data_IF_446782514179
#
_entry.id   IF_446782514179
#
_cell.length_a   1.000
_cell.length_b   1.000
_cell.length_c   1.000
_cell.angle_alpha   90.00
_cell.angle_beta   90.00
_cell.angle_gamma   90.00
#
_symmetry.space_group_name_H-M   'P 1'
#
loop_
_entity.id
_entity.type
_entity.pdbx_description
1 polymer ?
#
# COMPACT_ATOMS: atom_id res chain seq x y z
N UNK A 1 -14.27 -38.18 7.30
CA UNK A 1 -13.30 -37.46 8.31
C UNK A 1 -12.87 -36.27 7.77
N UNK A 2 -11.94 -36.85 7.02
CA UNK A 2 -11.04 -35.94 6.15
C UNK A 2 -11.49 -34.81 5.23
N UNK A 3 -12.58 -35.03 4.19
CA UNK A 3 -13.11 -34.14 3.75
C UNK A 3 -14.06 -32.96 4.15
N UNK A 4 -14.46 -34.11 5.39
CA UNK A 4 -15.31 -32.68 6.21
C UNK A 4 -14.75 -32.15 6.93
N UNK A 5 -13.48 -32.02 7.32
CA UNK A 5 -12.41 -31.24 8.08
C UNK A 5 -11.86 -30.31 7.22
N UNK A 6 -11.45 -30.77 5.51
CA UNK A 6 -11.37 -29.55 5.25
C UNK A 6 -12.39 -28.44 4.55
N UNK A 7 -13.36 -29.25 4.41
CA UNK A 7 -14.94 -28.16 4.40
C UNK A 7 -15.08 -27.22 5.22
N UNK A 8 -14.52 -27.74 6.72
CA UNK A 8 -14.76 -26.64 7.43
C UNK A 8 -13.62 -25.56 7.68
N UNK A 9 -12.16 -25.70 7.32
CA UNK A 9 -11.19 -24.96 7.00
C UNK A 9 -11.70 -24.37 5.75
N UNK A 10 -12.28 -24.39 4.56
CA UNK A 10 -12.65 -23.47 4.10
C UNK A 10 -13.38 -22.79 4.02
N UNK A 11 -14.87 -22.96 4.92
CA UNK A 11 -15.57 -22.20 5.67
C UNK A 11 -15.41 -21.23 6.79
N UNK A 12 -14.19 -21.48 7.52
CA UNK A 12 -13.64 -20.56 8.28
C UNK A 12 -12.46 -19.42 7.77
N UNK A 13 -12.07 -20.04 6.57
CA UNK A 13 -11.46 -19.06 5.76
C UNK A 13 -11.95 -17.90 4.92
N UNK A 14 -13.25 -18.31 4.48
CA UNK A 14 -14.29 -17.83 3.87
C UNK A 14 -14.64 -16.75 5.28
N UNK A 15 -14.68 -17.36 6.27
CA UNK A 15 -15.66 -16.02 7.17
C UNK A 15 -14.18 -15.13 7.63
N UNK A 16 -12.90 -15.73 7.99
CA UNK A 16 -11.63 -15.19 8.18
C UNK A 16 -11.54 -13.40 7.37
N UNK A 17 -11.55 -13.94 5.99
CA UNK A 17 -11.34 -13.04 5.05
C UNK A 17 -12.32 -12.06 5.25
N UNK A 18 -13.90 -12.72 5.33
CA UNK A 18 -15.09 -11.67 5.40
C UNK A 18 -14.47 -10.60 6.55
N UNK A 19 -14.18 -11.17 7.41
CA UNK A 19 -13.81 -10.24 8.91
C UNK A 19 -12.90 -9.41 8.18
N UNK A 20 -11.33 -10.20 7.83
CA UNK A 20 -10.23 -9.38 7.67
C UNK A 20 -11.14 -7.66 6.51
N UNK A 21 -11.41 -8.22 5.76
CA UNK A 21 -12.39 -7.14 4.49
C UNK A 21 -13.20 -5.68 5.17
N UNK A 22 -14.05 -6.15 6.28
CA UNK A 22 -15.03 -5.73 6.90
C UNK A 22 -14.20 -4.50 8.07
N UNK A 23 -12.98 -5.20 8.03
CA UNK A 23 -12.06 -4.43 9.11
C UNK A 23 -11.36 -3.38 8.54
N UNK A 24 -10.89 -3.98 7.38
CA UNK A 24 -10.17 -3.08 6.26
C UNK A 24 -10.58 -1.77 6.04
N UNK A 25 -11.71 -1.83 5.62
CA UNK A 25 -12.64 -0.97 4.84
C UNK A 25 -13.43 0.27 6.04
N UNK A 26 -13.67 -0.34 7.73
CA UNK A 26 -13.32 0.15 8.64
C UNK A 26 -12.57 1.29 9.33
N UNK A 27 -11.41 0.68 8.78
CA UNK A 27 -10.17 1.40 9.07
C UNK A 27 -9.72 2.43 8.28
N UNK A 28 -9.91 2.09 7.10
CA UNK A 28 -9.62 2.52 6.16
C UNK A 28 -10.44 4.45 5.95
N UNK A 29 -12.16 4.14 6.30
CA UNK A 29 -12.82 5.17 6.57
C UNK A 29 -12.99 5.90 7.68
N UNK A 30 -12.21 5.47 8.94
CA UNK A 30 -11.97 6.37 9.85
C UNK A 30 -10.57 7.11 9.67
N UNK A 31 -9.97 6.47 8.80
CA UNK A 31 -8.48 7.03 8.34
C UNK A 31 -8.95 8.17 7.46
N UNK A 32 -9.99 8.18 6.61
CA UNK A 32 -10.22 9.06 5.66
C UNK A 32 -11.44 10.46 6.51
N UNK A 33 -11.80 10.27 7.08
CA UNK A 33 -12.48 11.15 8.26
C UNK A 33 -11.84 12.60 8.03
N UNK A 34 -12.94 13.50 7.60
CA UNK A 34 -11.82 14.90 7.90
C UNK A 34 -11.26 15.18 9.18
N UNK A 35 -10.38 15.74 9.23
CA UNK A 35 -9.66 15.88 10.48
C UNK A 35 -8.71 14.83 11.60
N UNK A 36 -9.14 13.21 10.55
CA UNK A 36 -8.36 12.21 11.38
C UNK A 36 -6.72 12.83 10.82
N UNK A 37 -5.85 12.46 11.92
CA UNK A 37 -4.80 12.88 12.22
C UNK A 37 -3.92 11.80 12.15
N UNK A 38 -2.78 11.49 11.25
CA UNK A 38 -2.38 10.20 11.24
C UNK A 38 -2.83 8.98 10.06
N UNK A 39 -3.45 9.58 8.91
CA UNK A 39 -4.09 8.65 7.88
C UNK A 39 -2.67 8.21 7.20
N UNK A 40 -1.55 8.20 7.06
CA UNK A 40 -0.34 7.59 6.54
C UNK A 40 -0.09 6.11 7.79
N UNK A 41 0.21 6.98 8.85
CA UNK A 41 0.09 5.48 9.97
C UNK A 41 -0.65 4.86 9.72
N UNK A 42 -2.13 4.70 9.72
CA UNK A 42 -3.03 4.08 9.86
C UNK A 42 -2.87 3.19 8.33
N UNK A 43 -2.50 3.82 7.11
CA UNK A 43 -3.03 3.16 5.70
C UNK A 43 -1.38 2.23 6.13
N UNK A 44 0.09 2.40 6.36
CA UNK A 44 0.91 1.30 6.92
C UNK A 44 0.34 0.15 7.98
N UNK A 45 -0.46 0.56 9.01
CA UNK A 45 -0.94 -0.03 9.65
C UNK A 45 -1.61 -1.73 8.91
N UNK A 46 -2.83 -1.10 8.07
CA UNK A 46 -4.08 -1.87 7.84
C UNK A 46 -3.03 -2.40 6.46
N UNK A 47 -2.19 -2.00 5.93
CA UNK A 47 -1.56 -2.92 4.55
C UNK A 47 -0.54 -4.09 5.10
N UNK A 48 0.22 -3.30 6.61
CA UNK A 48 1.15 -4.54 7.05
C UNK A 48 0.06 -6.03 7.64
N UNK A 49 -1.11 -5.47 7.62
CA UNK A 49 -1.62 -6.46 7.87
C UNK A 49 -2.63 -7.34 7.25
N UNK A 50 -3.19 -6.59 5.78
CA UNK A 50 -3.57 -7.37 4.49
C UNK A 50 -2.31 -8.45 4.25
N UNK A 51 -0.84 -8.03 4.41
CA UNK A 51 0.13 -8.32 4.05
C UNK A 51 0.38 -9.75 4.69
N UNK A 52 -0.10 -9.68 5.89
CA UNK A 52 0.25 -11.28 6.87
C UNK A 52 -0.73 -12.10 6.68
N UNK A 53 -2.50 -11.86 6.30
CA UNK A 53 -3.28 -12.05 6.21
C UNK A 53 -3.42 -13.20 4.77
N UNK A 54 -2.95 -12.24 3.65
CA UNK A 54 -2.23 -12.53 2.49
C UNK A 54 -1.53 -14.35 2.33
N UNK A 55 -0.45 -14.00 2.92
CA UNK A 55 0.62 -14.43 3.12
C UNK A 55 0.19 -15.69 3.76
N UNK A 56 -0.85 -15.78 5.22
CA UNK A 56 -1.29 -16.96 5.52
C UNK A 56 -1.56 -17.38 4.92
N UNK A 57 -3.16 -17.15 4.03
CA UNK A 57 -4.13 -17.64 3.18
C UNK A 57 -3.49 -18.28 2.20
N UNK A 58 -2.06 -17.95 1.51
CA UNK A 58 -1.97 -18.29 0.44
C UNK A 58 -1.20 -19.83 0.75
N UNK A 59 -0.63 -20.09 1.96
CA UNK A 59 0.10 -21.07 2.36
C UNK A 59 -1.16 -22.57 2.61
N UNK A 60 -1.80 -21.66 3.09
CA UNK A 60 -3.53 -22.68 3.16
C UNK A 60 -4.42 -22.83 2.19
N UNK A 61 -4.13 -22.06 1.07
CA UNK A 61 -5.09 -22.35 -0.22
C UNK A 61 -3.93 -23.68 -0.89
N UNK A 62 -2.64 -23.61 -0.81
CA UNK A 62 -1.64 -24.92 -1.10
C UNK A 62 -2.03 -25.84 -0.13
N UNK A 63 -2.18 -25.76 0.65
CA UNK A 63 -2.52 -27.11 1.74
C UNK A 63 -3.73 -27.93 1.31
N UNK A 64 -4.81 -27.11 0.93
CA UNK A 64 -5.79 -28.00 0.40
C UNK A 64 -5.71 -28.54 -1.25
N UNK A 65 -4.85 -27.94 -1.85
CA UNK A 65 -4.78 -28.58 -3.31
C UNK A 65 -3.85 -29.82 -3.62
N UNK A 66 -2.97 -29.59 -2.03
CA UNK A 66 -2.05 -31.04 -2.29
C UNK A 66 -2.97 -31.86 -1.42
N UNK A 67 -3.91 -31.79 -0.70
CA UNK A 67 -4.08 -32.54 -0.22
C UNK A 67 -4.91 -33.74 -0.97
N UNK A 68 -5.70 -33.26 -2.23
CA UNK A 68 -5.63 -34.49 -3.16
C UNK A 68 -4.91 -35.18 -3.81
N UNK A 69 -3.16 -34.62 -3.44
CA UNK A 69 -2.35 -35.68 -4.10
C UNK A 69 -1.60 -36.46 -3.28
N UNK A 70 -2.16 -36.45 -1.72
CA UNK A 70 -1.83 -37.34 -0.67
C UNK A 70 -2.82 -38.66 -1.02
N UNK A 71 -3.42 -38.92 -1.78
CA UNK A 71 -4.25 -40.05 -2.13
C UNK A 71 -3.98 -40.85 -2.29
N UNK A 72 -2.99 -42.22 -2.73
CA UNK A 72 -2.20 -43.10 -3.60
C UNK A 72 -3.36 -43.98 -3.98
N UNK A 73 -4.82 -44.37 -3.16
CA UNK A 73 -5.56 -44.94 -3.49
C UNK A 73 -6.64 -44.13 -4.25
N UNK A 74 -6.76 -44.59 -5.89
CA UNK A 74 -7.57 -44.16 -6.63
C UNK A 74 -9.35 -44.16 -6.38
N UNK A 75 -9.37 -45.36 -5.48
CA UNK A 75 -11.12 -45.23 -5.08
C UNK A 75 -11.52 -44.44 -3.87
N UNK A 76 -10.13 -43.96 -2.78
CA UNK A 76 -10.73 -43.27 -1.92
C UNK A 76 -10.78 -41.61 -2.69
N UNK A 77 -9.75 -41.35 -3.84
CA UNK A 77 -9.81 -40.24 -4.59
C UNK A 77 -11.05 -39.98 -5.11
N UNK A 78 -11.73 -40.98 -5.40
CA UNK A 78 -12.81 -40.54 -6.55
C UNK A 78 -14.43 -40.10 -5.56
N UNK A 79 -14.22 -41.04 -3.83
CA UNK A 79 -15.08 -40.81 -2.71
C UNK A 79 -15.10 -39.47 -2.43
N UNK A 80 -13.65 -38.69 -2.19
CA UNK A 80 -13.56 -37.84 -1.60
C UNK A 80 -13.85 -36.49 -2.80
N UNK A 81 -13.54 -36.36 -3.83
CA UNK A 81 -14.01 -35.99 -4.93
C UNK A 81 -15.45 -35.89 -5.23
N UNK A 82 -15.69 -37.11 -4.90
CA UNK A 82 -17.95 -36.83 -4.73
C UNK A 82 -18.32 -36.27 -3.61
N UNK A 83 -17.53 -36.24 -2.39
CA UNK A 83 -17.71 -35.71 -1.17
C UNK A 83 -18.01 -34.06 -1.24
N UNK A 84 -16.61 -33.36 -1.76
CA UNK A 84 -16.55 -32.64 -1.93
C UNK A 84 -17.20 -31.74 -2.72
N UNK A 85 -17.54 -32.67 -4.46
CA UNK A 85 -18.52 -31.97 -4.64
C UNK A 85 -19.87 -31.53 -4.22
N UNK A 86 -20.57 -32.69 -3.44
CA UNK A 86 -22.01 -32.17 -2.69
C UNK A 86 -22.11 -31.32 -2.04
N UNK A 87 -20.61 -31.15 -1.41
CA UNK A 87 -20.57 -29.96 -0.41
C UNK A 87 -20.57 -28.87 -1.14
N UNK A 88 -20.33 -28.77 -2.33
CA UNK A 88 -20.14 -27.27 -3.09
C UNK A 88 -18.65 -26.72 -2.37
N UNK A 89 -17.96 -27.71 -2.84
CA UNK A 89 -16.48 -27.17 -1.86
C UNK A 89 -15.83 -25.97 -2.74
N UNK A 90 -15.91 -26.06 -4.57
CA UNK A 90 -15.43 -25.40 -5.42
C UNK A 90 -16.07 -24.13 -5.50
N UNK A 91 -17.82 -23.79 -5.19
CA UNK A 91 -18.29 -22.49 -5.14
C UNK A 91 -17.66 -21.38 -3.35
N UNK A 92 -16.90 -22.61 -2.55
CA UNK A 92 -16.53 -22.08 -1.60
C UNK A 92 -14.86 -21.38 -1.36
N UNK A 93 -14.46 -22.64 -2.22
CA UNK A 93 -13.09 -21.96 -2.85
C UNK A 93 -13.11 -20.74 -4.16
N UNK A 94 -14.00 -20.62 -4.82
CA UNK A 94 -14.36 -19.41 -5.54
C UNK A 94 -14.17 -18.45 -4.91
N UNK A 95 -15.37 -18.29 -3.80
CA UNK A 95 -15.45 -16.91 -3.10
C UNK A 95 -14.10 -16.71 -2.27
N UNK A 96 -13.30 -17.86 -1.69
CA UNK A 96 -12.18 -17.37 -1.03
C UNK A 96 -11.20 -16.79 -2.31
N UNK A 97 -11.23 -16.93 -3.06
CA UNK A 97 -10.17 -16.13 -4.61
C UNK A 97 -10.53 -14.90 -4.81
N UNK A 98 -11.72 -14.89 -4.62
CA UNK A 98 -12.70 -13.30 -4.83
C UNK A 98 -11.97 -12.64 -4.09
N UNK A 99 -12.64 -13.10 -2.56
CA UNK A 99 -12.19 -12.28 -1.42
C UNK A 99 -10.78 -11.72 -1.45
N UNK A 100 -9.68 -12.34 -1.52
CA UNK A 100 -8.35 -12.85 -1.44
C UNK A 100 -8.06 -11.55 -2.80
N UNK A 101 -8.36 -11.56 -3.75
CA UNK A 101 -8.37 -10.38 -5.17
C UNK A 101 -8.85 -9.13 -4.35
N UNK A 102 -9.89 -8.96 -3.87
CA UNK A 102 -10.71 -7.79 -2.93
C UNK A 102 -9.28 -7.44 -2.21
N UNK A 103 -9.32 -8.29 -1.18
CA UNK A 103 -8.09 -8.39 -0.54
C UNK A 103 -6.62 -7.21 -1.06
N UNK A 104 -6.36 -7.84 -1.82
CA UNK A 104 -5.12 -7.38 -2.84
C UNK A 104 -5.53 -6.14 -3.71
N UNK A 105 -6.53 -6.18 -3.84
CA UNK A 105 -6.56 -4.24 -4.67
C UNK A 105 -6.39 -3.57 -3.35
N UNK A 106 -7.34 -3.68 -2.26
CA UNK A 106 -7.01 -2.93 -1.09
C UNK A 106 -5.68 -2.57 -0.86
N UNK A 107 -4.66 -3.68 -1.15
CA UNK A 107 -3.16 -3.05 -0.78
C UNK A 107 -2.26 -2.44 -1.40
N UNK A 108 -2.82 -3.13 -3.12
CA UNK A 108 -2.40 -1.86 -4.01
C UNK A 108 -2.46 -0.49 -3.75
N UNK A 109 -3.71 -0.26 -3.54
CA UNK A 109 -4.14 1.31 -3.09
C UNK A 109 -3.44 1.61 -1.93
N UNK A 110 -3.47 1.00 -1.28
CA UNK A 110 -2.92 1.49 0.09
C UNK A 110 -1.56 1.94 0.20
N UNK A 111 -0.90 0.65 -0.78
CA UNK A 111 0.73 0.98 -0.92
C UNK A 111 1.01 2.01 -1.84
N UNK A 112 0.16 2.69 -2.75
CA UNK A 112 0.17 3.97 -3.68
C UNK A 112 0.21 4.94 -2.88
N UNK A 113 -1.19 4.69 -2.40
CA UNK A 113 -0.97 5.87 -1.11
C UNK A 113 0.15 6.24 0.00
N UNK A 114 0.64 5.24 0.25
CA UNK A 114 1.98 4.97 1.59
C UNK A 114 3.32 5.59 0.54
N UNK A 115 3.33 5.30 -0.70
CA UNK A 115 4.23 5.95 -1.64
C UNK A 115 4.26 6.77 -1.84
N UNK A 116 3.10 7.57 -2.04
CA UNK A 116 2.87 9.16 -2.45
C UNK A 116 3.13 9.96 -1.94
N UNK A 117 2.33 9.71 -0.24
CA UNK A 117 2.89 10.59 0.70
C UNK A 117 3.92 10.22 1.02
N UNK A 118 5.06 10.02 1.04
CA UNK A 118 6.44 9.84 1.34
C UNK A 118 7.22 10.09 -0.06
N UNK A 119 6.97 10.28 -0.81
CA UNK A 119 7.37 11.01 -2.12
C UNK A 119 6.81 12.66 -1.80
N UNK A 120 5.84 12.95 -1.52
CA UNK A 120 5.38 14.29 -1.24
C UNK A 120 6.32 14.82 -0.39
N UNK A 121 6.27 14.11 0.85
CA UNK A 121 7.33 14.32 1.94
C UNK A 121 9.05 15.20 1.26
N UNK A 122 9.35 13.86 0.97
CA UNK A 122 10.76 14.87 0.53
C UNK A 122 10.98 15.26 -1.03
N UNK A 123 9.71 15.23 -1.92
CA UNK A 123 9.56 16.48 -2.84
C UNK A 123 9.90 18.01 -1.68
N UNK A 124 8.87 18.09 -0.54
CA UNK A 124 8.84 19.34 0.27
C UNK A 124 10.15 19.59 1.14
N UNK A 125 10.80 18.68 1.10
CA UNK A 125 12.51 18.94 1.86
C UNK A 125 13.19 19.50 1.01
N UNK A 126 13.06 19.03 -0.37
CA UNK A 126 14.27 19.19 -1.16
C UNK A 126 14.02 20.53 -2.17
N UNK A 127 12.75 20.99 -1.84
CA UNK A 127 11.98 22.12 -2.87
C UNK A 127 12.52 23.30 -1.14
N UNK A 128 12.37 22.92 -0.20
CA UNK A 128 12.58 23.65 1.11
C UNK A 128 14.52 24.09 1.01
N UNK A 129 14.95 22.90 0.40
CA UNK A 129 16.50 22.95 0.46
C UNK A 129 17.44 23.94 -0.43
N UNK A 130 16.58 24.32 -2.07
CA UNK A 130 16.48 25.08 -2.93
C UNK A 130 16.22 26.00 -2.86
N UNK A 131 15.23 26.37 -1.69
CA UNK A 131 14.84 27.75 -1.62
C UNK A 131 15.93 27.99 -0.59
N UNK A 132 16.51 27.96 0.22
CA UNK A 132 17.31 28.39 0.86
C UNK A 132 18.65 28.26 0.39
N UNK A 133 18.82 27.53 0.00
CA UNK A 133 20.29 27.80 -1.56
C UNK A 133 19.80 28.62 -2.19
N UNK A 134 19.04 29.38 -2.79
CA UNK A 134 18.85 30.38 -3.49
C UNK A 134 18.88 31.54 -2.62
N UNK A 135 18.22 31.60 -1.33
CA UNK A 135 18.33 32.70 -0.76
C UNK A 135 19.40 32.87 -0.12
N UNK A 136 20.84 32.37 -0.05
CA UNK A 136 22.30 32.11 0.64
C UNK A 136 23.15 32.26 -0.89
N UNK A 137 22.00 32.14 -2.07
CA UNK A 137 23.07 32.68 -3.25
C UNK A 137 22.91 34.08 -3.56
N UNK A 138 21.02 34.54 -3.06
CA UNK A 138 20.64 35.61 -3.44
C UNK A 138 21.57 36.70 -2.39
N UNK A 139 21.47 36.66 -1.38
CA UNK A 139 22.71 37.36 -0.28
C UNK A 139 23.87 37.65 -0.26
N UNK A 140 24.56 36.60 -1.05
CA UNK A 140 26.16 36.60 -1.65
C UNK A 140 26.50 37.73 -2.83
N UNK A 141 25.29 37.51 -3.65
CA UNK A 141 25.13 38.54 -4.60
C UNK A 141 24.91 39.90 -4.58
N UNK A 142 23.88 40.15 -3.86
CA UNK A 142 23.54 41.54 -3.37
C UNK A 142 24.44 42.66 -3.20
N UNK A 143 25.96 42.36 -2.54
CA UNK A 143 26.66 43.31 -2.06
C UNK A 143 27.74 43.94 -3.52
N UNK A 144 27.84 42.35 -4.17
CA UNK A 144 28.57 42.98 -5.68
C UNK A 144 27.34 43.86 -6.62
N UNK A 145 26.14 43.55 -6.89
CA UNK A 145 25.01 44.44 -7.56
C UNK A 145 24.77 45.86 -7.62
N UNK A 146 25.11 45.98 -6.00
CA UNK A 146 24.86 47.07 -5.49
C UNK A 146 25.74 48.05 -5.42
N UNK A 147 27.44 47.46 -5.37
CA UNK A 147 29.06 47.75 -6.19
C UNK A 147 28.58 48.53 -7.15
N UNK A 148 28.50 47.39 -8.41
CA UNK A 148 28.06 47.88 -9.96
C UNK A 148 26.91 48.75 -10.30
N UNK A 149 26.14 48.64 -9.34
CA UNK A 149 25.07 50.18 -9.41
C UNK A 149 25.26 51.46 -8.57
N UNK A 150 26.37 51.22 -7.65
CA UNK A 150 27.16 52.57 -7.16
C UNK A 150 28.38 53.05 -8.51
N UNK A 151 29.08 51.89 -8.95
CA UNK A 151 29.80 52.29 -9.93
C UNK A 151 29.28 53.07 -10.98
N UNK A 152 28.22 52.76 -11.39
CA UNK A 152 27.77 53.15 -12.77
C UNK A 152 27.12 54.51 -12.33
N UNK A 153 27.06 54.82 -11.30
CA UNK A 153 25.63 55.80 -11.22
C UNK A 153 27.18 56.87 -10.93
N UNK A 154 28.40 56.79 -10.38
CA UNK A 154 29.34 57.68 -10.51
C UNK A 154 30.07 58.13 -11.64
N UNK A 155 29.95 56.85 -12.65
CA UNK A 155 30.23 57.26 -13.88
C UNK A 155 29.17 58.12 -14.72
N UNK A 156 27.98 58.03 -14.43
CA UNK A 156 27.47 59.12 -14.97
C UNK A 156 27.30 60.26 -14.72
N UNK A 157 27.87 60.57 -13.05
CA UNK A 157 27.69 62.03 -12.59
C UNK A 157 29.16 62.70 -12.74
N UNK A 158 29.74 61.75 -13.23
CA UNK A 158 31.26 62.27 -13.54
C UNK A 158 30.74 63.44 -14.01
N UNK A 159 31.39 64.96 -14.12
CA UNK A 159 31.30 65.71 -15.48
C UNK A 159 32.54 65.32 -16.04
N UNK A 160 32.69 65.27 -17.58
CA UNK A 160 33.45 65.05 -18.27
C UNK A 160 34.12 66.03 -18.70
N UNK A 161 35.15 66.43 -18.63
CA UNK A 161 36.18 67.41 -18.70
C UNK A 161 36.22 67.53 -20.89
N UNK A 162 35.46 69.13 -20.79
CA UNK A 162 35.80 69.71 -22.29
C UNK A 162 37.07 69.48 -22.55
#
# INVERSE_FOLDING_TARGET
>A
EFANAQFLELRYYDDALRKAIDSTYDEIDKATEPGSRGKAKTFRKVRNELMEVMADMSVLTSNVDNALQVTEDVFNARVYARYMYLLRADVWRENINTKLKVLQRCYELLNTEVLMDRFSKKLHLIIGLLAVLAAAAAMWALPEAIIKLITILTWVTSPHPF
#
